data_IF_558335824187
#
_entry.id   IF_558335824187
#
_cell.length_a   1.000
_cell.length_b   1.000
_cell.length_c   1.000
_cell.angle_alpha   90.00
_cell.angle_beta   90.00
_cell.angle_gamma   90.00
#
_symmetry.space_group_name_H-M   'P 1'
#
loop_
_entity.id
_entity.type
_entity.pdbx_description
1 polymer ?
#
# COMPACT_ATOMS: atom_id res chain seq x y z
N UNK A 1 26.97 22.24 -68.82
CA UNK A 1 25.98 21.69 -67.48
C UNK A 1 24.64 21.67 -68.01
N UNK A 2 24.08 20.86 -67.43
CA UNK A 2 22.26 20.55 -67.52
C UNK A 2 21.96 21.19 -66.47
N UNK A 3 20.72 22.48 -66.60
CA UNK A 3 20.31 22.69 -65.59
C UNK A 3 19.30 22.06 -65.09
N UNK A 4 18.77 21.55 -64.05
CA UNK A 4 18.07 20.20 -63.31
C UNK A 4 16.62 21.56 -63.35
N UNK A 5 15.48 21.04 -64.62
CA UNK A 5 14.57 21.84 -64.91
C UNK A 5 13.59 21.63 -63.30
N UNK A 6 13.43 22.65 -62.93
CA UNK A 6 12.30 22.54 -61.53
C UNK A 6 11.08 22.12 -61.92
N UNK A 7 10.63 21.17 -61.73
CA UNK A 7 8.99 20.70 -62.12
C UNK A 7 7.68 21.94 -61.34
N UNK A 8 7.31 22.76 -62.18
CA UNK A 8 6.47 23.69 -61.20
C UNK A 8 5.24 22.94 -61.31
N UNK A 9 4.70 22.02 -60.71
CA UNK A 9 4.37 21.12 -60.45
C UNK A 9 3.45 20.91 -58.79
N UNK A 10 2.71 22.58 -58.63
CA UNK A 10 2.69 22.53 -56.99
C UNK A 10 1.61 21.57 -56.47
N UNK A 11 0.59 20.94 -56.99
CA UNK A 11 0.07 19.97 -56.89
C UNK A 11 0.99 18.25 -55.97
N UNK A 12 2.07 18.37 -56.96
CA UNK A 12 2.70 17.31 -56.20
C UNK A 12 3.89 17.74 -55.13
N UNK A 13 4.08 19.00 -54.80
CA UNK A 13 4.73 19.77 -54.19
C UNK A 13 4.43 19.51 -52.73
N UNK A 14 3.02 19.94 -52.72
CA UNK A 14 2.13 20.33 -51.44
C UNK A 14 1.68 18.62 -51.39
N UNK A 15 1.08 17.70 -51.69
CA UNK A 15 1.24 16.46 -51.25
C UNK A 15 2.32 15.67 -50.45
N UNK A 16 3.90 16.00 -51.14
CA UNK A 16 4.78 15.61 -50.54
C UNK A 16 4.88 16.46 -49.45
N UNK A 17 4.92 17.52 -49.52
CA UNK A 17 5.25 18.35 -48.00
C UNK A 17 3.96 17.74 -46.90
N UNK A 18 2.52 17.62 -47.46
CA UNK A 18 1.59 16.96 -46.88
C UNK A 18 2.03 15.40 -46.25
N UNK A 19 2.40 15.05 -46.43
CA UNK A 19 3.27 13.83 -46.38
C UNK A 19 4.23 13.31 -45.55
N UNK A 20 5.12 14.72 -45.35
CA UNK A 20 6.45 14.81 -44.61
C UNK A 20 5.79 15.47 -43.48
N UNK A 21 4.98 16.33 -43.24
CA UNK A 21 4.02 16.80 -42.27
C UNK A 21 3.41 15.81 -41.21
N UNK A 22 2.46 14.93 -42.06
CA UNK A 22 2.52 13.74 -41.33
C UNK A 22 3.11 13.01 -40.69
N UNK A 23 3.84 12.67 -41.71
CA UNK A 23 5.60 11.88 -40.71
C UNK A 23 6.33 12.52 -39.60
N UNK A 24 6.26 13.65 -40.14
CA UNK A 24 6.61 14.34 -38.94
C UNK A 24 6.06 14.42 -37.76
N UNK A 25 4.61 14.76 -37.47
CA UNK A 25 3.72 15.05 -36.43
C UNK A 25 3.22 13.19 -35.81
N UNK A 26 3.66 12.65 -36.87
CA UNK A 26 3.93 11.01 -36.44
C UNK A 26 5.36 10.71 -35.60
N UNK A 27 5.86 11.14 -35.47
CA UNK A 27 7.25 10.54 -35.11
C UNK A 27 7.36 11.25 -33.89
N UNK A 28 6.83 12.51 -34.10
CA UNK A 28 7.08 13.99 -32.65
C UNK A 28 5.85 13.04 -31.75
N UNK A 29 4.74 12.76 -31.96
CA UNK A 29 3.91 12.63 -31.18
C UNK A 29 4.38 10.88 -30.53
N UNK A 30 4.81 9.89 -31.15
CA UNK A 30 5.29 8.80 -31.05
C UNK A 30 6.16 8.67 -30.34
N UNK A 31 7.52 9.64 -30.40
CA UNK A 31 9.00 9.99 -29.26
C UNK A 31 8.17 10.73 -28.12
N UNK A 32 7.57 11.73 -27.75
CA UNK A 32 6.79 11.80 -26.68
C UNK A 32 5.99 11.00 -26.01
N UNK A 33 5.16 10.33 -27.12
CA UNK A 33 4.61 8.64 -25.70
C UNK A 33 5.78 7.69 -25.21
N UNK A 34 6.55 7.23 -26.12
CA UNK A 34 8.18 6.35 -25.50
C UNK A 34 8.61 7.26 -24.37
N UNK A 35 8.71 8.68 -24.58
CA UNK A 35 9.40 9.27 -22.95
C UNK A 35 8.83 9.42 -22.05
N UNK A 36 7.22 9.29 -22.11
CA UNK A 36 6.37 9.14 -20.64
C UNK A 36 6.54 8.35 -20.57
N UNK A 37 7.54 8.60 -19.22
CA UNK A 37 7.66 7.31 -18.06
C UNK A 37 6.54 7.77 -17.24
N UNK A 38 5.69 6.80 -17.27
CA UNK A 38 4.66 6.33 -16.28
C UNK A 38 5.26 5.83 -15.29
N UNK A 39 5.40 6.50 -14.08
CA UNK A 39 6.01 4.81 -12.77
C UNK A 39 5.20 3.82 -13.22
N UNK A 40 5.78 2.84 -13.39
CA UNK A 40 5.36 1.45 -13.10
C UNK A 40 3.41 1.80 -11.88
N UNK A 41 2.61 1.32 -12.20
CA UNK A 41 1.70 1.24 -11.08
C UNK A 41 2.33 0.22 -10.21
N UNK A 42 2.81 0.62 -8.63
CA UNK A 42 3.16 -0.18 -7.87
C UNK A 42 2.05 -1.39 -8.16
N UNK A 43 2.39 -2.85 -7.26
CA UNK A 43 1.95 -3.98 -7.93
C UNK A 43 0.77 -4.05 -6.53
N UNK A 44 -0.77 -3.96 -7.30
CA UNK A 44 -1.78 -3.65 -6.20
C UNK A 44 -1.90 -5.65 -5.56
N UNK A 45 -1.65 -6.38 -6.23
CA UNK A 45 -0.50 -7.64 -5.53
C UNK A 45 0.12 -7.79 -4.33
N UNK A 46 1.20 -6.94 -4.20
CA UNK A 46 1.85 -6.62 -2.80
C UNK A 46 0.95 -5.42 -1.51
N UNK A 47 0.70 -4.86 -2.62
CA UNK A 47 0.04 -3.99 -1.05
C UNK A 47 -1.05 -4.80 -0.74
N UNK A 48 -2.08 -5.21 -1.25
CA UNK A 48 -2.72 -6.58 -0.92
C UNK A 48 -2.67 -7.87 -0.52
N UNK A 49 -1.11 -8.28 -0.65
CA UNK A 49 -0.50 -9.13 0.48
C UNK A 49 -0.22 -8.88 2.29
N UNK A 50 0.33 -7.75 1.64
CA UNK A 50 0.45 -6.75 2.91
C UNK A 50 -0.58 -6.57 3.61
N UNK A 51 -2.12 -6.40 3.43
CA UNK A 51 -3.35 -6.12 3.83
C UNK A 51 -3.85 -7.66 4.26
N UNK A 52 -3.56 -8.30 3.98
CA UNK A 52 -4.22 -10.11 3.95
C UNK A 52 -3.34 -10.35 5.11
N UNK A 53 -1.87 -10.13 5.04
CA UNK A 53 -1.22 -10.39 6.46
C UNK A 53 -1.63 -9.53 7.86
N UNK A 54 -1.91 -8.30 7.39
CA UNK A 54 -2.61 -7.74 8.75
C UNK A 54 -4.21 -7.93 9.38
N UNK A 55 -4.96 -8.32 7.94
CA UNK A 55 -6.29 -9.23 8.23
C UNK A 55 -6.32 -10.36 8.92
N UNK A 56 -5.47 -11.00 8.56
CA UNK A 56 -5.12 -12.62 9.77
C UNK A 56 -5.24 -12.28 10.19
N UNK A 57 -3.82 -11.66 11.10
CA UNK A 57 -3.28 -11.41 11.92
C UNK A 57 -4.67 -10.98 13.67
N UNK A 58 -5.29 -9.96 12.79
CA UNK A 58 -6.57 -9.99 13.41
C UNK A 58 -7.77 -10.44 13.48
N UNK A 59 -8.05 -11.30 12.44
CA UNK A 59 -8.80 -12.85 12.47
C UNK A 59 -8.37 -13.89 13.52
N UNK A 60 -7.05 -14.09 13.38
CA UNK A 60 -6.82 -14.69 14.87
C UNK A 60 -6.69 -14.71 16.04
N UNK A 61 -6.36 -13.10 15.98
CA UNK A 61 -6.49 -12.81 17.42
C UNK A 61 -7.90 -12.54 17.96
N UNK A 62 -9.11 -12.01 17.22
CA UNK A 62 -10.19 -12.07 17.10
C UNK A 62 -11.07 -13.36 17.43
N UNK A 63 -10.55 -14.82 16.83
CA UNK A 63 -10.65 -15.52 16.74
C UNK A 63 -10.37 -16.39 18.37
N UNK A 64 -9.74 -15.81 19.00
CA UNK A 64 -9.49 -16.21 20.35
C UNK A 64 -10.71 -16.32 21.73
N UNK A 65 -11.34 -17.43 21.67
CA UNK A 65 -12.76 -16.88 22.97
C UNK A 65 -11.83 -16.25 24.55
N UNK A 66 -12.39 -15.52 24.80
CA UNK A 66 -12.09 -14.40 25.87
C UNK A 66 -12.30 -15.80 27.75
N UNK A 67 -11.49 -15.30 28.39
CA UNK A 67 -11.35 -16.08 29.52
C UNK A 67 -12.88 -15.68 29.91
N UNK A 68 -13.04 -14.02 29.81
CA UNK A 68 -14.32 -14.01 30.59
C UNK A 68 -15.46 -13.84 29.56
N UNK A 69 -16.44 -15.02 29.03
CA UNK A 69 -17.19 -14.93 28.12
C UNK A 69 -18.62 -14.47 28.45
N UNK A 70 -18.70 -14.15 29.59
CA UNK A 70 -20.41 -13.41 29.78
C UNK A 70 -19.93 -11.96 29.60
N UNK A 71 -18.55 -11.09 29.71
CA UNK A 71 -18.41 -9.68 29.74
C UNK A 71 -17.74 -9.28 28.03
N UNK A 72 -16.89 -10.27 27.81
CA UNK A 72 -16.28 -9.84 26.44
C UNK A 72 -16.58 -10.78 25.05
N UNK A 73 -16.16 -10.28 24.05
CA UNK A 73 -16.07 -10.65 23.09
C UNK A 73 -14.99 -12.41 22.92
N UNK A 74 -14.25 -11.49 23.04
CA UNK A 74 -12.60 -12.48 22.54
C UNK A 74 -11.82 -11.67 23.44
N UNK A 75 -10.65 -12.57 23.22
CA UNK A 75 -9.64 -12.63 24.48
C UNK A 75 -9.26 -11.07 24.17
N UNK A 76 -8.32 -10.94 23.01
CA UNK A 76 -8.12 -9.60 22.50
C UNK A 76 -9.18 -8.12 23.14
N UNK A 77 -10.61 -8.37 23.09
CA UNK A 77 -11.49 -7.35 23.49
C UNK A 77 -11.27 -7.35 24.93
N UNK A 78 -11.31 -8.59 25.70
CA UNK A 78 -11.01 -8.61 27.01
C UNK A 78 -9.55 -8.13 27.55
N UNK A 79 -8.20 -8.00 26.89
CA UNK A 79 -6.97 -7.75 26.53
C UNK A 79 -6.90 -5.97 26.33
N UNK A 80 -7.59 -5.80 25.78
CA UNK A 80 -8.26 -4.27 26.11
C UNK A 80 -8.80 -3.54 26.46
N UNK A 81 -9.76 -4.20 26.93
CA UNK A 81 -11.03 -3.15 28.22
C UNK A 81 -9.81 -3.52 29.62
N UNK A 82 -8.92 -4.89 30.15
CA UNK A 82 -8.18 -4.62 31.05
C UNK A 82 -7.20 -3.65 31.24
N UNK A 83 -6.79 -2.89 29.79
CA UNK A 83 -5.84 -1.97 30.09
C UNK A 83 -5.14 -2.09 29.77
N UNK A 84 -4.36 -3.74 29.28
CA UNK A 84 -3.53 -4.76 28.50
C UNK A 84 -2.58 -4.16 27.39
N UNK A 85 -3.07 -2.92 27.24
CA UNK A 85 -2.80 -2.53 25.72
C UNK A 85 -1.42 -3.06 24.93
N UNK A 86 0.05 -3.33 25.80
CA UNK A 86 1.32 -3.80 25.37
C UNK A 86 0.85 -5.33 24.79
N UNK A 87 0.19 -6.00 25.53
CA UNK A 87 0.27 -7.14 25.68
C UNK A 87 -0.95 -7.69 24.35
N UNK A 88 -1.60 -6.58 24.38
CA UNK A 88 -2.27 -6.47 23.06
C UNK A 88 -1.77 -6.72 21.51
N UNK A 89 -0.96 -5.91 21.94
CA UNK A 89 -0.32 -5.11 20.19
C UNK A 89 0.90 -6.46 19.86
N UNK A 90 1.45 -6.92 21.27
CA UNK A 90 2.40 -7.61 21.30
C UNK A 90 1.69 -9.29 20.22
N UNK A 91 0.40 -9.76 21.18
CA UNK A 91 0.23 -10.56 20.59
C UNK A 91 -0.22 -10.30 18.99
N UNK A 92 -0.69 -9.26 18.75
CA UNK A 92 -1.28 -8.79 17.31
C UNK A 92 0.30 -9.18 16.61
N UNK A 93 0.95 -8.19 17.24
CA UNK A 93 2.49 -8.19 16.31
C UNK A 93 3.06 -9.57 15.70
N UNK A 94 2.88 -10.95 17.05
CA UNK A 94 3.63 -11.57 16.71
C UNK A 94 2.74 -12.98 15.81
N UNK A 95 1.33 -12.32 15.69
CA UNK A 95 0.74 -13.56 14.64
C UNK A 95 0.75 -13.10 13.22
N UNK A 96 1.99 -12.23 12.96
CA UNK A 96 2.13 -11.65 11.59
C UNK A 96 3.39 -12.62 10.53
N UNK A 97 2.65 -13.04 9.76
CA UNK A 97 3.64 -13.96 9.62
C UNK A 97 5.38 -13.19 8.43
N UNK A 98 5.71 -14.34 9.03
CA UNK A 98 7.11 -13.71 8.05
C UNK A 98 7.21 -13.98 6.48
N UNK A 99 7.76 -12.82 5.75
CA UNK A 99 8.69 -11.57 6.26
C UNK A 99 8.35 -10.23 6.92
N UNK A 100 6.78 -10.56 7.24
CA UNK A 100 6.09 -8.81 7.41
C UNK A 100 6.68 -8.32 8.59
N UNK A 101 6.38 -7.14 8.87
CA UNK A 101 6.85 -6.52 10.62
C UNK A 101 5.70 -5.57 10.31
N UNK A 102 5.59 -5.21 11.76
CA UNK A 102 4.72 -4.28 11.85
C UNK A 102 4.86 -3.59 13.04
N UNK A 103 4.07 -2.00 13.74
CA UNK A 103 3.85 -1.75 14.52
C UNK A 103 2.12 -1.37 14.94
N UNK A 104 1.97 -1.92 16.02
CA UNK A 104 0.32 -1.80 16.50
C UNK A 104 0.08 -0.16 17.41
N UNK A 105 -1.05 0.19 17.03
CA UNK A 105 -0.94 1.90 17.73
C UNK A 105 -2.82 1.41 17.92
N UNK A 106 -2.56 2.01 18.85
CA UNK A 106 -4.37 2.00 19.78
C UNK A 106 -5.05 3.10 20.33
N UNK A 107 -6.30 3.37 20.26
CA UNK A 107 -6.88 4.30 20.65
C UNK A 107 -8.05 4.10 21.36
N UNK A 108 -8.54 4.49 22.37
CA UNK A 108 -9.95 4.15 23.32
C UNK A 108 -10.68 5.73 22.85
N UNK A 109 -12.46 5.22 22.69
CA UNK A 109 -13.07 6.11 22.40
C UNK A 109 -12.66 7.79 22.59
N UNK A 110 -12.17 7.82 20.81
CA UNK A 110 -11.88 9.16 20.43
C UNK A 110 -10.52 9.45 21.07
N UNK A 111 -9.85 8.95 21.88
CA UNK A 111 -8.08 9.77 22.39
C UNK A 111 -7.14 9.36 21.10
N UNK A 112 -6.26 10.02 22.12
CA UNK A 112 -5.00 10.00 21.03
C UNK A 112 -4.71 8.77 20.20
N UNK A 113 -3.90 8.24 19.17
CA UNK A 113 -3.73 7.28 18.43
C UNK A 113 -2.12 7.00 19.44
N UNK A 114 -1.63 5.99 20.39
CA UNK A 114 -0.23 5.58 20.79
C UNK A 114 0.21 4.22 20.56
N UNK A 115 1.25 4.35 20.20
CA UNK A 115 2.16 2.87 19.77
C UNK A 115 2.38 2.11 21.23
N UNK A 116 2.01 0.64 20.84
CA UNK A 116 2.48 -0.34 21.91
C UNK A 116 3.10 -1.20 21.60
N UNK A 117 3.70 -2.00 22.47
CA UNK A 117 4.21 -3.23 21.75
C UNK A 117 5.52 -3.02 21.22
N UNK A 118 6.20 -4.40 21.06
CA UNK A 118 7.31 -4.27 20.24
C UNK A 118 7.48 -4.17 18.87
N UNK A 119 7.08 -3.07 18.63
CA UNK A 119 7.21 -2.92 17.46
C UNK A 119 8.86 -2.40 16.63
N UNK A 120 8.90 -2.10 15.34
CA UNK A 120 10.30 -1.94 14.73
C UNK A 120 9.88 -0.91 13.94
N UNK A 121 11.29 -0.33 13.06
CA UNK A 121 11.31 1.13 12.52
C UNK A 121 11.02 0.36 11.06
N UNK A 122 9.99 0.95 10.26
CA UNK A 122 9.54 0.72 8.78
C UNK A 122 11.09 1.07 8.06
N UNK A 123 11.84 -0.06 7.28
CA UNK A 123 12.93 0.13 6.52
C UNK A 123 12.09 0.62 4.99
N UNK A 124 11.27 1.76 4.62
CA UNK A 124 10.65 1.72 3.73
C UNK A 124 8.89 1.91 3.60
N UNK A 125 8.64 1.52 2.72
CA UNK A 125 7.07 1.81 2.16
C UNK A 125 6.19 0.85 3.50
N UNK A 126 5.26 1.10 4.05
CA UNK A 126 4.36 0.78 4.94
C UNK A 126 3.38 0.63 4.61
N UNK A 127 2.31 -0.21 5.02
CA UNK A 127 0.86 -0.10 4.63
C UNK A 127 -0.28 -0.04 6.32
N UNK A 128 -1.42 0.38 6.48
CA UNK A 128 -1.75 0.80 7.61
C UNK A 128 -3.30 0.14 7.87
N UNK A 129 -3.74 -0.99 8.20
CA UNK A 129 -5.05 -1.68 8.37
C UNK A 129 -5.99 -1.08 9.78
N UNK A 130 -6.93 -0.78 9.82
CA UNK A 130 -7.68 -0.27 10.90
C UNK A 130 -8.51 -0.75 10.98
N UNK A 131 -8.84 -1.12 12.52
CA UNK A 131 -10.00 -2.18 13.19
C UNK A 131 -10.88 -1.52 14.20
N UNK A 132 -11.64 -1.30 14.03
CA UNK A 132 -12.70 -1.35 15.43
C UNK A 132 -13.23 -1.98 16.15
N UNK A 133 -12.61 -2.17 17.51
CA UNK A 133 -13.14 -3.26 18.38
C UNK A 133 -14.25 -2.86 19.21
N UNK A 134 -15.17 -3.09 19.61
CA UNK A 134 -16.20 -2.85 20.56
C UNK A 134 -16.15 -3.39 21.76
N UNK A 135 -16.67 -3.21 23.04
CA UNK A 135 -16.46 -4.03 24.26
C UNK A 135 -16.65 -3.19 25.36
N UNK A 136 -18.35 -3.83 26.06
CA UNK A 136 -18.55 -2.96 27.41
C UNK A 136 -19.29 -1.46 26.99
N UNK A 137 -19.25 -1.31 25.59
CA UNK A 137 -19.50 0.37 25.36
C UNK A 137 -18.19 1.46 25.21
N UNK A 138 -17.19 0.33 25.11
CA UNK A 138 -16.11 1.29 24.75
C UNK A 138 -15.32 0.93 23.04
N UNK A 139 -15.24 1.98 22.49
CA UNK A 139 -14.95 1.72 21.33
C UNK A 139 -12.92 2.08 21.08
N UNK A 140 -12.59 0.62 20.24
CA UNK A 140 -11.06 0.71 20.92
C UNK A 140 -10.38 0.96 18.79
N UNK A 141 -10.13 1.79 18.69
CA UNK A 141 -9.25 2.05 17.16
C UNK A 141 -8.27 1.23 17.30
N UNK A 142 -7.60 0.37 16.71
CA UNK A 142 -6.83 -0.39 16.54
C UNK A 142 -5.61 -0.42 14.98
N UNK A 143 -4.42 -0.11 15.41
CA UNK A 143 -4.27 0.49 13.61
C UNK A 143 -3.08 -0.45 13.57
N UNK A 144 -2.55 -1.44 12.44
CA UNK A 144 -1.59 -2.20 12.61
C UNK A 144 -1.08 -1.27 10.98
N UNK A 145 0.33 -1.04 11.19
CA UNK A 145 0.84 -0.75 10.39
C UNK A 145 2.07 -1.97 9.94
N UNK A 146 2.05 -2.31 8.86
CA UNK A 146 2.66 -3.09 8.20
C UNK A 146 4.02 -3.38 6.98
N UNK A 147 5.02 -3.65 7.04
CA UNK A 147 5.64 -3.67 5.95
C UNK A 147 6.57 -5.25 5.83
N UNK A 148 6.89 -5.22 4.72
CA UNK A 148 8.10 -6.07 4.23
C UNK A 148 9.61 -5.87 5.11
N UNK A 149 9.58 -6.77 5.35
CA UNK A 149 11.24 -6.88 5.94
C UNK A 149 12.09 -7.55 4.62
N UNK A 150 12.68 -5.83 3.52
CA UNK A 150 13.90 -6.02 2.82
C UNK A 150 14.43 -7.56 2.72
N UNK A 151 14.95 -8.14 2.45
CA UNK A 151 16.37 -9.36 2.77
C UNK A 151 17.02 -8.99 2.67
N UNK A 152 17.55 -8.00 3.06
CA UNK A 152 19.05 -7.12 3.36
C UNK A 152 19.22 -8.33 5.13
N UNK A 153 19.89 -9.21 4.84
CA UNK A 153 20.80 -9.69 5.81
C UNK A 153 20.98 -8.27 6.75
N UNK A 154 21.00 -8.43 8.21
CA UNK A 154 21.28 -7.87 9.03
C UNK A 154 21.98 -9.09 10.20
N UNK A 155 23.85 -9.13 9.89
CA UNK A 155 24.85 -9.61 10.64
C UNK A 155 24.42 -10.37 11.97
#
# INVERSE_FOLDING_TARGET
MRYRQVSTDYRAQVHVLEMLTLFWLFFMSATFVLQLQIPDPISSSSDGQLQLAAEDAFAQEMGTSAIDHENHTNAFSETLSEGSLNLACDSLLTSLPDPVQGNCWIANNEGDLARFGQGSTPFGRTMSVHRLVVDGGDVWTVTLQVWYVGGGTNA
#
